data_IF_256117306389
#
_entry.id   IF_256117306389
#
_cell.length_a   1.000
_cell.length_b   1.000
_cell.length_c   1.000
_cell.angle_alpha   90.00
_cell.angle_beta   90.00
_cell.angle_gamma   90.00
#
_symmetry.space_group_name_H-M   'P 1'
#
loop_
_entity.id
_entity.type
_entity.pdbx_description
1 polymer ?
#
# COMPACT_ATOMS: atom_id res chain seq x y z
N UNK A 1 -21.72 7.82 2.77
CA UNK A 1 -23.03 7.18 3.90
C UNK A 1 -22.37 5.53 3.89
N UNK A 2 -20.76 5.25 3.16
CA UNK A 2 -20.68 3.63 2.77
C UNK A 2 -19.89 3.06 3.44
N UNK A 3 -19.46 4.15 4.60
CA UNK A 3 -18.61 3.00 6.38
C UNK A 3 -19.41 2.63 6.93
N UNK A 4 -21.18 2.83 7.13
CA UNK A 4 -21.36 2.01 8.34
C UNK A 4 -22.53 0.71 7.37
N UNK A 5 -22.27 0.43 6.34
CA UNK A 5 -22.85 -0.38 5.80
C UNK A 5 -23.19 -2.02 6.45
N UNK A 6 -22.34 -2.20 6.72
CA UNK A 6 -22.25 -3.35 7.53
C UNK A 6 -22.90 -3.32 8.70
N UNK A 7 -22.75 -2.36 9.61
CA UNK A 7 -23.45 -1.49 10.84
C UNK A 7 -25.27 -2.05 11.35
N UNK A 8 -25.33 -1.30 9.91
CA UNK A 8 -26.81 -1.32 8.97
C UNK A 8 -27.14 -2.55 8.98
N UNK A 9 -26.77 -3.28 7.87
CA UNK A 9 -27.16 -4.80 8.04
C UNK A 9 -27.28 -5.51 9.03
N UNK A 10 -26.26 -5.24 10.04
CA UNK A 10 -26.10 -6.18 11.47
C UNK A 10 -27.02 -5.32 12.37
N UNK A 11 -27.74 -4.56 12.54
CA UNK A 11 -28.89 -3.62 12.99
C UNK A 11 -30.09 -3.90 12.20
N UNK A 12 -29.84 -4.24 10.96
CA UNK A 12 -31.20 -4.67 10.53
C UNK A 12 -31.66 -6.20 10.75
N UNK A 13 -30.89 -7.14 10.82
CA UNK A 13 -30.91 -8.29 11.51
C UNK A 13 -30.83 -8.73 12.40
N UNK A 14 -30.32 -8.23 13.55
CA UNK A 14 -30.65 -8.21 14.90
C UNK A 14 -31.89 -7.34 15.44
N UNK A 15 -32.47 -6.62 15.14
CA UNK A 15 -33.75 -5.85 14.88
C UNK A 15 -34.62 -7.27 14.13
N UNK A 16 -34.51 -7.59 12.79
CA UNK A 16 -35.16 -8.82 12.72
C UNK A 16 -35.23 -10.30 13.54
N UNK A 17 -34.23 -10.26 13.74
CA UNK A 17 -34.14 -11.54 14.59
C UNK A 17 -34.64 -11.55 16.32
N UNK A 18 -35.15 -10.27 16.89
CA UNK A 18 -35.12 -9.53 18.25
C UNK A 18 -37.38 -9.49 17.64
N UNK A 19 -37.81 -9.05 16.96
CA UNK A 19 -39.07 -9.20 16.42
C UNK A 19 -39.76 -10.52 16.49
N UNK A 20 -38.62 -11.40 15.06
CA UNK A 20 -39.01 -13.16 15.13
C UNK A 20 -39.25 -13.97 16.34
N UNK A 21 -38.14 -13.46 17.61
CA UNK A 21 -38.36 -14.17 18.73
C UNK A 21 -39.67 -13.56 19.57
N UNK A 22 -39.71 -12.32 19.56
CA UNK A 22 -41.14 -12.30 20.27
C UNK A 22 -42.26 -12.48 19.44
N UNK A 23 -42.49 -12.46 18.30
CA UNK A 23 -43.63 -12.76 17.25
C UNK A 23 -43.94 -14.24 17.48
N UNK A 24 -42.99 -14.96 17.25
CA UNK A 24 -42.67 -16.64 17.61
C UNK A 24 -42.90 -16.60 18.77
N UNK A 25 -42.70 -16.48 19.51
CA UNK A 25 -42.15 -17.13 21.45
C UNK A 25 -40.84 -17.99 21.22
N UNK A 26 -40.06 -17.86 20.34
CA UNK A 26 -38.75 -18.66 19.96
C UNK A 26 -37.69 -18.05 20.82
N UNK A 27 -37.31 -18.74 22.27
CA UNK A 27 -36.32 -18.73 22.82
C UNK A 27 -35.15 -18.88 22.21
N UNK A 28 -34.46 -18.09 21.53
CA UNK A 28 -33.35 -18.01 20.33
C UNK A 28 -32.14 -18.41 21.41
N UNK A 29 -32.07 -17.98 22.51
CA UNK A 29 -30.77 -19.09 23.09
C UNK A 29 -30.96 -20.18 23.50
N UNK A 30 -32.19 -20.74 24.02
CA UNK A 30 -32.88 -22.00 24.16
C UNK A 30 -32.74 -23.26 22.87
N UNK A 31 -32.84 -22.51 21.59
CA UNK A 31 -32.53 -23.34 20.13
C UNK A 31 -30.71 -23.28 19.93
N UNK A 32 -30.44 -22.20 20.37
CA UNK A 32 -29.02 -22.33 19.82
C UNK A 32 -28.23 -23.22 20.70
N UNK A 33 -29.06 -23.46 21.94
CA UNK A 33 -28.42 -24.25 22.83
C UNK A 33 -28.58 -25.85 22.49
N UNK A 34 -30.20 -25.95 22.30
CA UNK A 34 -30.59 -27.42 21.84
C UNK A 34 -29.68 -27.60 19.90
N UNK A 35 -29.45 -26.88 19.70
CA UNK A 35 -28.25 -27.05 18.45
C UNK A 35 -27.20 -27.67 18.43
N UNK A 36 -26.37 -26.77 19.47
CA UNK A 36 -25.03 -27.54 19.95
C UNK A 36 -25.25 -28.85 20.69
N UNK A 37 -25.98 -29.38 21.56
CA UNK A 37 -26.20 -30.44 21.96
C UNK A 37 -27.01 -31.43 20.95
N UNK A 38 -27.36 -30.94 19.98
CA UNK A 38 -27.76 -32.11 19.07
C UNK A 38 -26.46 -32.13 18.18
N UNK A 39 -25.42 -31.09 18.12
CA UNK A 39 -24.00 -32.05 17.57
C UNK A 39 -23.37 -32.27 18.30
N UNK A 40 -23.28 -32.34 19.65
CA UNK A 40 -22.67 -33.45 20.33
C UNK A 40 -23.05 -34.87 20.62
N UNK A 41 -24.31 -35.06 20.73
CA UNK A 41 -25.06 -35.90 19.96
C UNK A 41 -24.33 -36.84 18.72
N UNK A 42 -23.41 -35.68 17.93
CA UNK A 42 -22.77 -37.03 17.06
C UNK A 42 -21.41 -37.35 16.89
N UNK A 43 -20.68 -36.84 18.45
CA UNK A 43 -19.52 -36.86 18.76
C UNK A 43 -18.76 -36.37 18.20
N UNK A 44 -18.77 -35.11 17.12
CA UNK A 44 -18.27 -34.11 16.58
C UNK A 44 -17.98 -32.99 17.04
N UNK A 45 -18.61 -32.82 18.58
CA UNK A 45 -18.75 -31.77 19.26
C UNK A 45 -17.35 -31.23 19.76
N UNK A 46 -16.01 -31.94 19.68
CA UNK A 46 -15.14 -31.64 20.45
C UNK A 46 -14.36 -31.31 19.06
N UNK A 47 -14.34 -31.48 18.13
CA UNK A 47 -13.91 -31.26 16.77
C UNK A 47 -14.25 -29.63 16.56
N UNK A 48 -15.60 -29.88 16.44
CA UNK A 48 -16.51 -28.48 16.22
C UNK A 48 -16.07 -27.17 16.32
N UNK A 49 -16.08 -27.32 17.95
CA UNK A 49 -15.68 -26.14 18.66
C UNK A 49 -14.29 -25.40 17.89
N UNK A 50 -13.39 -26.60 18.18
CA UNK A 50 -12.11 -26.25 17.27
C UNK A 50 -12.08 -25.53 16.45
N UNK A 51 -12.85 -26.04 15.47
CA UNK A 51 -12.94 -25.79 14.17
C UNK A 51 -13.33 -24.78 13.79
N UNK A 52 -14.73 -24.18 14.88
CA UNK A 52 -14.90 -22.57 14.38
C UNK A 52 -13.81 -21.83 14.99
N UNK A 53 -13.52 -21.63 16.54
CA UNK A 53 -12.55 -20.94 16.97
C UNK A 53 -11.20 -20.31 15.82
N UNK A 54 -10.55 -21.67 15.54
CA UNK A 54 -9.97 -21.83 14.18
C UNK A 54 -9.78 -20.58 13.15
N UNK A 55 -11.37 -20.74 12.43
CA UNK A 55 -12.22 -20.54 11.40
C UNK A 55 -12.22 -18.66 11.56
N UNK A 56 -12.26 -18.76 12.71
CA UNK A 56 -12.78 -17.34 13.15
C UNK A 56 -11.29 -16.31 12.70
N UNK A 57 -10.09 -17.04 13.82
CA UNK A 57 -9.26 -16.36 13.84
C UNK A 57 -8.28 -16.63 12.32
N UNK A 58 -8.78 -17.77 11.51
CA UNK A 58 -8.15 -17.54 10.24
C UNK A 58 -8.97 -16.22 9.17
N UNK A 59 -10.13 -15.87 9.37
CA UNK A 59 -10.87 -14.75 8.97
C UNK A 59 -10.56 -13.74 9.25
N UNK A 60 -10.03 -13.47 10.62
CA UNK A 60 -9.82 -12.04 11.26
C UNK A 60 -8.00 -11.67 10.31
N UNK A 61 -7.24 -13.03 10.47
CA UNK A 61 -5.74 -12.85 9.71
C UNK A 61 -5.93 -12.57 7.99
N UNK A 62 -6.75 -13.53 7.29
CA UNK A 62 -6.77 -12.84 6.52
C UNK A 62 -7.30 -11.44 5.90
N UNK A 63 -8.67 -11.10 6.28
CA UNK A 63 -8.69 -9.73 6.52
C UNK A 63 -8.08 -8.76 6.48
N UNK A 64 -6.96 -8.74 7.70
CA UNK A 64 -5.71 -8.04 8.05
C UNK A 64 -4.31 -8.61 7.30
N UNK A 65 -4.19 -9.36 6.34
CA UNK A 65 -3.52 -9.51 5.62
C UNK A 65 -4.16 -8.76 3.77
N UNK A 66 -4.99 -8.87 3.77
CA UNK A 66 -5.76 -8.10 2.46
C UNK A 66 -5.31 -6.65 2.89
N UNK A 67 -5.86 -6.13 3.71
CA UNK A 67 -5.71 -4.60 4.30
C UNK A 67 -4.10 -4.18 4.04
N UNK A 68 -3.21 -4.99 4.77
CA UNK A 68 -2.22 -4.94 4.55
C UNK A 68 -1.55 -4.49 3.62
N UNK A 69 -1.66 -5.61 2.27
CA UNK A 69 -1.50 -5.90 1.16
C UNK A 69 -2.31 -4.73 0.27
N UNK A 70 -3.17 -4.02 0.50
CA UNK A 70 -3.66 -3.28 -0.62
C UNK A 70 -2.99 -2.09 0.48
N UNK A 71 -2.65 -1.56 1.17
CA UNK A 71 -1.77 -0.26 2.06
C UNK A 71 -0.60 -0.36 1.26
N UNK A 72 0.28 -1.35 1.26
CA UNK A 72 1.48 -1.29 0.67
C UNK A 72 1.10 -1.57 -0.84
N UNK A 73 0.25 -1.78 -1.46
CA UNK A 73 0.83 -1.67 -3.08
C UNK A 73 0.15 -0.39 -3.17
N UNK A 74 -0.79 0.82 -2.36
CA UNK A 74 -1.01 1.82 -2.67
C UNK A 74 0.13 2.67 -2.33
N UNK A 75 0.96 2.95 -1.27
CA UNK A 75 2.12 3.18 -0.91
C UNK A 75 2.95 2.93 -1.73
N UNK A 76 3.17 2.25 -2.80
CA UNK A 76 4.34 1.56 -3.67
C UNK A 76 3.68 2.51 -4.87
N UNK A 77 2.31 2.66 -5.29
CA UNK A 77 1.98 3.24 -6.39
C UNK A 77 2.24 5.07 -6.42
N UNK A 78 2.01 5.28 -5.13
CA UNK A 78 2.87 6.59 -4.94
C UNK A 78 3.77 6.67 -4.87
N UNK A 79 4.69 5.91 -4.63
CA UNK A 79 6.06 5.99 -4.45
C UNK A 79 6.73 6.36 -6.13
N UNK A 80 6.36 4.96 -6.87
CA UNK A 80 6.47 5.43 -8.75
C UNK A 80 5.72 6.68 -8.91
N UNK A 81 5.00 6.70 -8.94
CA UNK A 81 4.26 8.08 -9.34
C UNK A 81 4.89 9.29 -9.01
N UNK A 82 5.50 9.60 -7.34
CA UNK A 82 6.64 10.38 -7.14
C UNK A 82 7.70 10.70 -7.92
N UNK A 83 8.28 9.30 -7.82
CA UNK A 83 9.67 9.04 -8.51
C UNK A 83 10.11 9.43 -10.23
N UNK A 84 8.47 8.99 -10.77
CA UNK A 84 8.39 9.56 -11.86
C UNK A 84 8.37 11.32 -12.56
N UNK A 85 7.86 11.79 -11.05
CA UNK A 85 7.56 12.89 -11.34
C UNK A 85 8.75 13.69 -11.26
N UNK A 86 9.53 13.40 -9.95
CA UNK A 86 11.00 13.69 -9.91
C UNK A 86 11.92 13.62 -10.91
N UNK A 87 11.66 12.19 -11.68
CA UNK A 87 12.55 12.34 -13.14
C UNK A 87 12.17 13.43 -14.40
N UNK A 88 11.12 13.31 -13.78
CA UNK A 88 10.54 14.76 -15.22
C UNK A 88 10.70 16.53 -14.96
N UNK A 89 10.98 16.70 -13.06
CA UNK A 89 11.35 17.35 -12.23
C UNK A 89 12.81 17.65 -13.26
N UNK A 90 13.50 16.58 -12.61
CA UNK A 90 14.84 17.15 -12.94
C UNK A 90 15.48 16.76 -14.46
N UNK A 91 14.96 16.19 -15.26
CA UNK A 91 15.21 16.37 -16.51
C UNK A 91 14.94 17.47 -16.89
N UNK A 92 13.93 18.34 -16.90
CA UNK A 92 13.63 19.76 -16.97
C UNK A 92 14.32 20.78 -16.24
N UNK A 93 15.21 20.48 -15.18
CA UNK A 93 16.50 21.12 -14.80
C UNK A 93 17.76 20.79 -15.59
N UNK A 94 17.84 19.70 -15.86
CA UNK A 94 19.43 19.35 -16.72
C UNK A 94 18.97 20.60 -18.13
N UNK A 95 18.02 20.30 -18.47
CA UNK A 95 17.63 21.52 -19.80
C UNK A 95 17.74 22.90 -19.72
N UNK A 96 17.24 23.72 -18.52
CA UNK A 96 17.75 24.77 -18.26
C UNK A 96 18.66 24.80 -17.87
N UNK A 97 19.66 23.51 -17.25
CA UNK A 97 21.20 24.03 -17.16
C UNK A 97 21.97 23.62 -18.63
N UNK A 98 21.73 23.23 -19.67
CA UNK A 98 21.94 23.58 -20.42
C UNK A 98 22.08 24.80 -21.52
N UNK A 99 20.85 25.20 -21.44
CA UNK A 99 20.60 26.26 -21.52
C UNK A 99 21.29 27.54 -21.07
N UNK A 100 21.85 27.51 -20.04
CA UNK A 100 22.40 28.13 -19.20
C UNK A 100 23.99 28.19 -19.49
N UNK A 101 24.27 26.97 -20.25
CA UNK A 101 25.94 26.94 -20.44
C UNK A 101 25.77 26.84 -21.94
N UNK A 102 24.86 27.23 -22.57
CA UNK A 102 25.11 28.22 -24.21
C UNK A 102 25.49 29.79 -24.32
N UNK A 103 24.72 30.14 -22.65
CA UNK A 103 24.62 31.61 -22.43
C UNK A 103 26.00 31.48 -22.00
N UNK A 104 26.70 31.23 -21.22
CA UNK A 104 27.81 31.14 -20.80
C UNK A 104 28.92 30.74 -21.76
N UNK A 105 28.22 29.82 -22.68
CA UNK A 105 29.78 29.90 -23.93
C UNK A 105 29.67 30.64 -24.74
N UNK A 106 28.38 31.46 -25.17
CA UNK A 106 28.25 33.01 -25.76
C UNK A 106 28.63 34.52 -25.05
N UNK A 107 29.15 34.26 -23.46
CA UNK A 107 29.06 35.03 -22.80
C UNK A 107 31.02 35.95 -23.02
N UNK A 108 31.47 36.43 -23.73
CA UNK A 108 32.51 37.34 -23.60
C UNK A 108 33.35 37.19 -22.06
N UNK A 109 34.65 36.80 -21.84
CA UNK A 109 35.14 36.64 -20.73
C UNK A 109 34.67 36.17 -19.44
N UNK A 110 33.77 34.85 -20.10
CA UNK A 110 33.46 33.36 -19.03
C UNK A 110 34.39 32.88 -18.64
N UNK A 111 34.74 32.25 -17.47
CA UNK A 111 36.07 32.06 -17.16
C UNK A 111 35.53 30.05 -17.34
N UNK A 112 36.78 30.09 -18.39
CA UNK A 112 36.70 28.29 -19.17
C UNK A 112 36.90 27.56 -18.20
N UNK A 113 37.40 27.33 -17.02
CA UNK A 113 37.64 26.61 -15.91
C UNK A 113 36.29 26.04 -15.38
N UNK A 114 35.62 27.35 -14.90
CA UNK A 114 33.99 27.37 -14.18
C UNK A 114 33.20 26.55 -15.04
N UNK A 115 33.43 27.06 -16.62
CA UNK A 115 32.43 26.15 -17.24
C UNK A 115 32.73 24.74 -17.69
N UNK A 116 33.79 24.13 -16.99
CA UNK A 116 34.22 22.84 -17.40
C UNK A 116 33.87 22.48 -15.85
N UNK A 117 34.37 23.17 -14.77
CA UNK A 117 33.79 22.19 -13.59
C UNK A 117 32.17 22.27 -13.48
N UNK A 118 31.52 22.90 -14.06
CA UNK A 118 29.85 23.24 -14.58
C UNK A 118 29.52 21.74 -15.34
N UNK A 119 30.15 21.31 -16.57
CA UNK A 119 29.50 20.22 -17.32
C UNK A 119 30.36 19.19 -16.46
N UNK A 120 30.86 18.64 -15.80
CA UNK A 120 31.66 17.75 -15.02
C UNK A 120 30.41 17.22 -14.13
N UNK A 121 29.92 18.93 -13.43
CA UNK A 121 28.42 18.44 -12.18
C UNK A 121 27.52 18.11 -12.89
N UNK A 122 27.07 18.74 -13.84
CA UNK A 122 25.95 18.23 -14.58
C UNK A 122 25.95 16.97 -15.35
N UNK A 123 27.26 16.52 -15.95
CA UNK A 123 27.24 14.93 -16.53
C UNK A 123 27.42 13.86 -15.49
N UNK A 124 27.89 13.91 -14.34
CA UNK A 124 27.59 13.00 -13.19
C UNK A 124 26.46 13.54 -12.66
N UNK A 125 25.44 14.09 -12.28
CA UNK A 125 24.39 14.30 -11.93
C UNK A 125 23.17 13.75 -12.89
N UNK A 126 23.47 13.94 -14.26
CA UNK A 126 22.70 13.35 -14.94
C UNK A 126 22.42 11.81 -15.07
N UNK A 127 24.16 10.95 -15.33
CA UNK A 127 24.23 9.58 -14.78
C UNK A 127 23.54 9.07 -13.67
N UNK A 128 23.80 10.11 -12.55
CA UNK A 128 23.06 9.08 -11.38
C UNK A 128 21.43 9.27 -11.29
N UNK A 129 21.06 10.29 -12.14
CA UNK A 129 19.70 10.17 -12.04
C UNK A 129 18.97 8.93 -12.74
N UNK A 130 19.91 8.63 -14.02
CA UNK A 130 19.71 7.40 -15.04
C UNK A 130 19.57 6.59 -14.07
N UNK A 131 20.49 6.20 -13.27
CA UNK A 131 21.20 5.16 -12.68
C UNK A 131 19.66 4.97 -11.93
N UNK A 132 18.89 6.22 -11.11
CA UNK A 132 18.01 5.83 -9.98
C UNK A 132 16.67 5.63 -10.76
N UNK A 133 16.28 6.35 -11.94
CA UNK A 133 15.15 6.00 -12.96
C UNK A 133 14.86 4.32 -13.02
N UNK A 134 16.03 3.63 -13.38
CA UNK A 134 15.94 2.10 -14.17
C UNK A 134 15.98 1.33 -13.21
N UNK A 135 16.07 1.36 -11.85
CA UNK A 135 15.70 0.66 -10.53
C UNK A 135 14.14 -0.41 -11.04
N UNK A 136 14.79 -1.34 -10.72
CA UNK A 136 14.21 -2.63 -11.06
C UNK A 136 13.05 -3.23 -9.70
N UNK A 137 14.00 -2.77 -9.18
CA UNK A 137 13.52 -3.18 -7.54
C UNK A 137 13.91 -1.73 -6.69
N UNK A 138 12.61 -1.55 -5.60
CA UNK A 138 12.64 -0.22 -5.02
C UNK A 138 12.67 -0.77 -3.57
N UNK A 139 13.46 -1.07 -3.13
CA UNK A 139 14.16 -1.07 -1.86
C UNK A 139 15.00 -0.37 -1.18
N UNK A 140 15.29 -0.04 0.43
CA UNK A 140 16.03 0.73 0.65
C UNK A 140 17.54 0.68 0.46
N UNK A 141 17.76 -0.34 0.37
CA UNK A 141 19.17 -0.91 -0.69
C UNK A 141 19.50 -0.66 -2.12
N UNK A 142 18.83 -1.33 -2.27
CA UNK A 142 19.12 -0.90 -4.11
C UNK A 142 19.05 0.65 -4.40
N UNK A 143 18.07 1.47 -3.90
CA UNK A 143 18.29 3.11 -3.95
C UNK A 143 19.66 3.23 -3.20
N UNK A 144 19.97 2.71 -2.26
CA UNK A 144 21.41 3.45 -1.75
C UNK A 144 22.27 3.13 -2.37
N UNK A 145 22.39 1.80 -3.25
CA UNK A 145 23.69 1.38 -4.02
C UNK A 145 23.66 2.11 -5.05
N UNK A 146 22.67 2.48 -5.81
CA UNK A 146 22.44 3.25 -6.82
C UNK A 146 22.94 4.53 -7.30
N UNK A 147 23.53 5.39 -6.27
CA UNK A 147 24.10 6.46 -5.99
C UNK A 147 25.09 6.53 -5.06
N UNK A 148 25.63 5.91 -5.19
CA UNK A 148 27.45 5.16 -4.41
C UNK A 148 28.24 5.51 -5.58
N UNK A 149 27.78 4.38 -6.88
CA UNK A 149 28.80 4.56 -7.75
C UNK A 149 29.20 5.27 -8.78
N UNK A 150 28.50 6.52 -8.76
CA UNK A 150 28.92 7.52 -9.70
C UNK A 150 30.24 8.21 -9.07
#
# INVERSE_FOLDING_TARGET
>A
MNNYKLTIIGFAISAFLYFSSIFLELDLFELVLAFLASIEKFNFGEFILPLIIFSIFLIFDMRRRVKKIKLENAKLKIYKAMLSSSHHILNNFIYQMDIFKITAEDTPGFDARTLAYYEDIISNTSSQIHSLSNLSSIDEYSIRTSVMTG
#
